data_IF_278082383460
#
_entry.id   IF_278082383460
#
_cell.length_a   1.000
_cell.length_b   1.000
_cell.length_c   1.000
_cell.angle_alpha   90.00
_cell.angle_beta   90.00
_cell.angle_gamma   90.00
#
_symmetry.space_group_name_H-M   'P 1'
#
loop_
_entity.id
_entity.type
_entity.pdbx_description
1 polymer ?
#
# COMPACT_ATOMS: atom_id res chain seq x y z
N UNK A 1 21.90 -17.74 -10.59
CA UNK A 1 21.82 -17.43 -8.93
C UNK A 1 20.05 -17.04 -8.95
N UNK A 2 18.85 -16.80 -8.59
CA UNK A 2 17.93 -16.70 -8.78
C UNK A 2 18.22 -15.61 -7.25
N UNK A 3 17.47 -14.44 -7.67
CA UNK A 3 17.80 -13.58 -6.59
C UNK A 3 16.19 -13.59 -5.84
N UNK A 4 16.83 -13.35 -4.36
CA UNK A 4 16.10 -13.77 -3.16
C UNK A 4 15.09 -12.39 -3.12
N UNK A 5 13.85 -12.29 -2.28
CA UNK A 5 13.04 -11.47 -1.91
C UNK A 5 13.42 -10.28 -1.45
N UNK A 6 14.31 -10.74 -0.82
CA UNK A 6 15.50 -9.90 0.40
C UNK A 6 16.46 -8.94 -0.27
N UNK A 7 16.89 -9.97 -1.26
CA UNK A 7 17.81 -8.82 -2.06
C UNK A 7 16.99 -7.84 -2.75
N UNK A 8 15.76 -8.40 -3.59
CA UNK A 8 15.05 -7.39 -4.67
C UNK A 8 14.61 -6.39 -3.87
N UNK A 9 14.36 -6.65 -2.38
CA UNK A 9 13.95 -5.28 -1.51
C UNK A 9 14.81 -4.54 -1.04
N UNK A 10 15.81 -4.83 -0.78
CA UNK A 10 17.13 -4.30 -0.32
C UNK A 10 17.59 -2.81 -1.72
N UNK A 11 17.13 -3.96 -3.00
CA UNK A 11 17.50 -3.33 -4.42
C UNK A 11 16.58 -1.90 -4.78
N UNK A 12 15.22 -2.03 -4.10
CA UNK A 12 14.11 -1.08 -3.86
C UNK A 12 14.06 -0.11 -2.80
N UNK A 13 14.86 -0.68 -1.68
CA UNK A 13 14.87 0.32 -0.93
C UNK A 13 16.05 1.30 -1.59
N UNK A 14 16.86 1.22 -2.00
CA UNK A 14 17.70 2.05 -2.37
C UNK A 14 17.12 2.65 -3.87
N UNK A 15 16.25 2.35 -4.14
CA UNK A 15 15.98 2.50 -5.67
C UNK A 15 14.80 4.07 -4.85
N UNK A 16 14.38 3.32 -3.86
CA UNK A 16 13.70 4.36 -3.33
C UNK A 16 13.79 5.55 -2.42
N UNK A 17 15.12 5.44 -1.83
CA UNK A 17 15.48 6.67 -1.42
C UNK A 17 16.30 7.47 -2.73
N UNK A 18 16.68 7.00 -3.72
CA UNK A 18 16.72 7.87 -4.60
C UNK A 18 15.39 8.41 -5.40
N UNK A 19 14.31 7.48 -5.44
CA UNK A 19 13.52 8.15 -5.76
C UNK A 19 12.99 9.69 -5.04
N UNK A 20 12.89 9.55 -3.87
CA UNK A 20 13.02 10.48 -2.38
C UNK A 20 13.83 11.44 -2.93
N UNK A 21 15.26 11.94 -3.04
CA UNK A 21 16.23 12.53 -3.29
C UNK A 21 16.20 13.17 -4.21
N UNK A 22 15.70 12.76 -5.28
CA UNK A 22 15.86 13.09 -6.79
C UNK A 22 14.20 13.80 -7.28
N UNK A 23 13.55 13.58 -6.17
CA UNK A 23 12.19 13.73 -6.41
C UNK A 23 11.08 13.47 -8.02
N UNK A 24 11.26 12.12 -8.05
CA UNK A 24 11.16 10.92 -9.15
C UNK A 24 10.99 9.41 -8.57
N UNK A 25 9.60 9.96 -8.69
CA UNK A 25 8.94 7.74 -8.70
C UNK A 25 8.81 7.10 -9.39
N UNK A 26 9.70 7.49 -10.36
CA UNK A 26 9.82 6.44 -11.30
C UNK A 26 11.37 5.82 -11.25
N UNK A 27 11.95 5.99 -10.72
CA UNK A 27 13.10 5.35 -10.19
C UNK A 27 12.35 4.46 -9.02
N UNK A 28 11.69 4.44 -8.41
CA UNK A 28 11.28 3.27 -8.05
C UNK A 28 10.20 2.40 -8.37
N UNK A 29 9.30 3.37 -9.01
CA UNK A 29 8.30 2.42 -9.75
C UNK A 29 8.55 1.42 -10.85
N UNK A 30 9.34 1.86 -11.68
CA UNK A 30 10.39 0.97 -13.10
C UNK A 30 11.05 -0.03 -12.18
N UNK A 31 11.60 -0.01 -11.60
CA UNK A 31 12.27 -1.24 -11.11
C UNK A 31 11.37 -2.53 -10.77
N UNK A 32 10.61 -1.97 -10.01
CA UNK A 32 9.45 -3.23 -9.21
C UNK A 32 8.18 -3.56 -10.20
N UNK A 33 8.07 -2.55 -11.78
CA UNK A 33 7.64 -3.62 -13.01
C UNK A 33 8.81 -4.82 -13.57
N UNK A 34 9.72 -3.89 -13.64
CA UNK A 34 10.78 -4.74 -14.19
C UNK A 34 11.06 -6.45 -13.16
N UNK A 35 10.58 -6.05 -11.97
CA UNK A 35 10.86 -7.63 -11.61
C UNK A 35 9.77 -7.88 -10.93
N UNK A 36 8.13 -7.53 -11.48
CA UNK A 36 6.89 -8.32 -11.00
C UNK A 36 7.00 -9.73 -11.10
N UNK A 37 6.61 -10.17 -12.40
CA UNK A 37 6.76 -11.80 -12.10
C UNK A 37 7.49 -12.72 -11.24
N UNK A 38 8.66 -12.06 -11.06
CA UNK A 38 9.44 -12.14 -9.45
C UNK A 38 8.37 -12.15 -8.62
N UNK A 39 7.60 -11.63 -8.21
CA UNK A 39 7.42 -11.10 -7.20
C UNK A 39 5.94 -12.37 -6.67
N UNK A 40 5.60 -11.90 -8.35
CA UNK A 40 3.93 -12.85 -8.34
C UNK A 40 4.48 -14.44 -8.30
N UNK A 41 5.73 -14.94 -8.79
CA UNK A 41 5.81 -15.98 -8.34
C UNK A 41 6.15 -16.53 -7.02
N UNK A 42 5.93 -15.50 -5.71
CA UNK A 42 6.37 -15.51 -4.63
C UNK A 42 5.00 -15.51 -3.93
N UNK A 43 4.87 -16.46 -2.63
CA UNK A 43 3.61 -15.98 -1.75
C UNK A 43 3.55 -14.99 -1.58
N UNK A 44 2.00 -14.65 -1.39
CA UNK A 44 1.51 -13.10 -0.50
C UNK A 44 2.33 -12.57 0.43
N UNK A 45 2.29 -14.15 1.76
CA UNK A 45 2.71 -13.51 2.63
C UNK A 45 4.32 -13.86 2.96
N UNK A 46 4.90 -13.69 1.65
CA UNK A 46 6.62 -13.47 1.67
C UNK A 46 6.31 -12.00 1.22
N UNK A 47 5.91 -11.32 0.24
CA UNK A 47 6.49 -10.62 -0.14
C UNK A 47 5.55 -8.92 0.42
N UNK A 48 4.21 -9.10 0.84
CA UNK A 48 3.50 -7.94 1.36
C UNK A 48 4.13 -7.29 2.49
N UNK A 49 4.87 -8.33 3.71
CA UNK A 49 5.99 -7.76 4.77
C UNK A 49 6.64 -6.62 4.38
N UNK A 50 7.41 -6.72 3.31
CA UNK A 50 8.64 -6.17 2.65
C UNK A 50 8.27 -4.83 2.20
N UNK A 51 6.70 -5.42 1.24
CA UNK A 51 6.50 -3.74 0.39
C UNK A 51 6.02 -2.93 1.84
N UNK A 52 5.31 -3.37 2.62
CA UNK A 52 4.49 -2.33 3.79
C UNK A 52 5.69 -1.76 4.44
N UNK A 53 6.84 -2.99 4.91
CA UNK A 53 8.22 -1.83 5.46
C UNK A 53 9.09 -1.23 4.53
N UNK A 54 8.89 -1.21 2.94
CA UNK A 54 9.47 -0.39 2.31
C UNK A 54 8.17 1.06 2.39
N UNK A 55 7.39 0.77 2.49
CA UNK A 55 6.35 2.23 2.41
C UNK A 55 5.99 2.83 3.35
N UNK A 56 6.24 2.15 4.81
CA UNK A 56 6.71 2.66 6.05
C UNK A 56 8.05 3.51 6.17
N UNK A 57 8.93 2.93 5.13
CA UNK A 57 10.51 3.83 5.88
C UNK A 57 10.18 5.12 4.64
N UNK A 58 9.40 5.26 3.63
CA UNK A 58 9.17 6.22 2.82
C UNK A 58 7.78 6.05 2.10
N UNK A 59 7.29 6.79 3.17
CA UNK A 59 5.98 6.81 3.49
C UNK A 59 5.37 7.75 2.42
N UNK A 60 6.17 9.21 2.23
CA UNK A 60 5.94 10.29 1.40
C UNK A 60 5.83 10.21 -0.50
N UNK A 61 6.37 8.85 -0.62
CA UNK A 61 6.41 8.52 -2.21
C UNK A 61 4.75 7.95 -2.59
N UNK A 62 4.53 8.26 -3.86
CA UNK A 62 3.80 7.79 -5.10
C UNK A 62 4.65 6.09 -5.45
N UNK A 63 4.26 5.27 -4.98
CA UNK A 63 4.38 3.78 -6.01
C UNK A 63 3.17 3.37 -6.68
N UNK A 64 2.71 4.05 -7.37
CA UNK A 64 1.46 4.34 -8.16
C UNK A 64 0.01 3.82 -7.28
N UNK A 65 -0.94 4.09 -8.25
CA UNK A 65 -2.30 3.99 -8.00
C UNK A 65 -3.06 3.29 -8.94
N UNK A 66 -3.02 1.91 -8.85
CA UNK A 66 -2.67 0.91 -7.68
C UNK A 66 -1.07 1.15 -7.53
N UNK A 67 -0.27 0.80 -8.50
CA UNK A 67 0.77 0.84 -8.75
C UNK A 67 1.35 -0.99 -9.46
N UNK A 68 2.51 -1.21 -9.31
CA UNK A 68 2.76 -2.28 -9.84
C UNK A 68 2.66 -3.27 -8.06
N UNK A 69 2.81 -2.79 -7.24
CA UNK A 69 2.82 -3.36 -5.84
C UNK A 69 1.27 -3.82 -5.22
N UNK A 70 0.83 -2.63 -5.46
CA UNK A 70 -1.09 -2.89 -5.75
C UNK A 70 -1.73 -3.66 -6.89
N UNK A 71 -1.50 -3.86 -8.20
CA UNK A 71 -1.74 -4.86 -8.75
C UNK A 71 -1.42 -6.39 -8.62
N UNK A 72 -0.32 -6.41 -7.80
CA UNK A 72 0.29 -7.63 -7.26
C UNK A 72 -0.57 -7.94 -5.89
N UNK A 73 -1.18 -7.26 -5.12
CA UNK A 73 -1.82 -7.21 -4.21
C UNK A 73 -3.52 -7.51 -4.21
N UNK A 74 -3.89 -7.07 -5.16
CA UNK A 74 -5.41 -6.83 -5.55
C UNK A 74 -5.39 -8.01 -6.39
N UNK A 75 -4.65 -8.91 -6.55
CA UNK A 75 -4.15 -10.55 -7.56
C UNK A 75 -5.19 -10.98 -6.80
N UNK A 76 -4.99 -11.10 -4.96
CA UNK A 76 -5.44 -11.91 -3.87
C UNK A 76 -6.83 -11.27 -3.40
N UNK A 77 -7.46 -12.31 -2.90
CA UNK A 77 -9.02 -12.12 -2.00
C UNK A 77 -8.02 -11.03 -0.95
N UNK A 78 -9.45 -9.62 -0.59
CA UNK A 78 -9.42 -8.83 0.08
C UNK A 78 -8.76 -9.08 1.51
N UNK A 79 -9.35 -10.41 1.58
CA UNK A 79 -9.10 -10.78 3.55
C UNK A 79 -7.38 -11.31 3.36
N UNK A 80 -7.16 -11.53 2.27
CA UNK A 80 -5.20 -12.10 2.22
C UNK A 80 -4.58 -11.27 2.34
N UNK A 81 -5.15 -9.42 2.55
CA UNK A 81 -4.37 -8.45 2.44
C UNK A 81 -4.44 -7.02 3.28
N UNK A 82 -5.72 -6.73 3.25
CA UNK A 82 -6.74 -5.87 4.06
C UNK A 82 -6.21 -5.94 5.57
N UNK A 83 -5.98 -6.99 6.18
CA UNK A 83 -5.58 -7.14 7.81
C UNK A 83 -4.18 -6.54 7.90
N UNK A 84 -3.12 -6.70 6.97
CA UNK A 84 -1.94 -6.17 6.85
C UNK A 84 -1.88 -4.69 6.54
N UNK A 85 -2.62 -4.17 5.56
CA UNK A 85 -2.75 -2.70 5.58
C UNK A 85 -3.14 -1.71 6.95
N UNK A 86 -4.36 -2.49 7.08
CA UNK A 86 -4.71 -1.49 8.35
C UNK A 86 -3.31 -1.83 9.84
N UNK A 87 -2.54 -3.03 9.88
CA UNK A 87 -1.55 -3.04 10.87
C UNK A 87 -0.58 -1.74 10.28
N UNK A 88 0.01 -1.83 8.97
CA UNK A 88 0.43 -0.86 8.20
C UNK A 88 0.06 0.73 8.81
N UNK A 89 -0.60 0.91 8.50
CA UNK A 89 -1.68 2.10 9.07
C UNK A 89 -1.20 2.58 10.29
N UNK A 90 -1.28 1.82 11.19
CA UNK A 90 -0.84 1.63 12.92
C UNK A 90 0.55 1.92 13.13
N UNK A 91 1.26 1.21 11.99
CA UNK A 91 2.95 1.48 12.51
C UNK A 91 3.54 2.96 12.03
N UNK A 92 2.85 3.20 10.65
CA UNK A 92 3.39 4.23 9.93
C UNK A 92 2.41 4.64 8.87
N UNK A 93 1.08 5.60 8.93
CA UNK A 93 0.18 5.94 8.21
C UNK A 93 1.19 6.54 6.99
N UNK A 94 0.54 6.09 5.51
CA UNK A 94 0.95 6.71 4.49
C UNK A 94 -0.27 6.81 3.27
N UNK A 95 0.03 7.47 2.64
CA UNK A 95 -0.74 7.50 1.53
C UNK A 95 -1.14 6.58 0.57
N UNK A 96 0.20 5.65 0.18
CA UNK A 96 -0.19 4.66 -0.51
C UNK A 96 -0.91 3.53 -0.15
N UNK A 97 -1.01 3.46 1.34
CA UNK A 97 -1.66 2.40 2.15
C UNK A 97 -3.60 2.42 2.14
N UNK A 98 -3.48 3.80 2.35
CA UNK A 98 -4.15 4.43 2.21
C UNK A 98 -5.37 4.37 1.40
N UNK A 99 -4.98 4.82 0.18
CA UNK A 99 -5.72 4.45 -1.25
C UNK A 99 -5.81 2.94 -1.25
N UNK A 100 -4.65 2.11 -1.21
CA UNK A 100 -5.22 0.31 -0.97
C UNK A 100 -6.41 0.69 -0.61
N UNK A 101 -7.03 0.34 0.36
CA UNK A 101 -7.69 0.34 1.93
C UNK A 101 -9.16 1.15 1.21
N UNK A 102 -9.04 2.49 0.30
CA UNK A 102 -10.13 2.97 -0.13
C UNK A 102 -10.66 2.42 -1.17
N UNK A 103 -9.21 1.81 -2.26
CA UNK A 103 -10.28 0.93 -3.55
C UNK A 103 -10.86 -0.05 -2.70
N UNK A 104 -10.68 -0.64 -1.78
CA UNK A 104 -11.80 -2.16 -1.46
C UNK A 104 -13.02 -1.51 -1.23
N UNK A 105 -13.61 -0.13 -0.73
CA UNK A 105 -14.64 0.55 -0.26
C UNK A 105 -15.13 0.37 -1.91
N UNK A 106 -14.68 0.63 -2.78
CA UNK A 106 -14.90 1.09 -4.03
C UNK A 106 -15.29 0.02 -5.02
N UNK A 107 -15.31 -1.31 -4.38
CA UNK A 107 -15.52 -2.70 -5.25
C UNK A 107 -17.27 -2.68 -5.18
N UNK A 108 -17.53 -3.00 -6.43
CA UNK A 108 -18.65 -2.83 -6.60
C UNK A 108 -18.92 -4.59 -5.96
N UNK A 109 -20.15 -4.72 -5.81
CA UNK A 109 -20.67 -5.67 -5.09
C UNK A 109 -20.82 -6.96 -6.15
N UNK A 110 -21.01 -7.07 -7.64
CA UNK A 110 -20.21 -7.99 -8.43
C UNK A 110 -19.16 -8.25 -8.58
N UNK A 111 -18.57 -7.39 -8.06
CA UNK A 111 -17.01 -7.38 -8.48
C UNK A 111 -16.42 -8.03 -6.70
N UNK A 112 -16.92 -8.32 -5.92
CA UNK A 112 -16.25 -8.75 -4.70
C UNK A 112 -15.99 -10.16 -4.96
N UNK A 113 -15.67 -10.97 -6.00
CA UNK A 113 -15.27 -12.09 -6.40
C UNK A 113 -15.56 -13.48 -5.11
N UNK A 114 -16.93 -13.23 -4.28
CA UNK A 114 -17.01 -13.97 -3.39
C UNK A 114 -16.97 -13.55 -1.80
N UNK A 115 -16.23 -12.80 -1.61
CA UNK A 115 -15.94 -12.23 -0.30
C UNK A 115 -15.67 -10.82 -0.48
N UNK A 116 -16.80 -10.63 0.81
CA UNK A 116 -16.60 -8.83 1.01
C UNK A 116 -15.52 -8.20 1.34
N UNK A 117 -15.34 -7.00 1.58
CA UNK A 117 -14.12 -6.65 2.20
C UNK A 117 -13.99 -6.94 3.76
N UNK A 118 -12.95 -7.23 4.69
CA UNK A 118 -12.92 -7.87 6.13
C UNK A 118 -13.08 -6.59 6.99
N UNK A 119 -12.65 -5.63 5.41
CA UNK A 119 -12.73 -3.72 6.34
C UNK A 119 -14.03 -3.15 5.99
N UNK A 120 -15.07 -2.63 6.84
CA UNK A 120 -16.51 -2.32 6.37
C UNK A 120 -16.21 -0.77 6.55
N UNK A 121 -17.03 -0.23 6.00
CA UNK A 121 -16.54 1.98 5.44
C UNK A 121 -16.60 2.03 7.34
N UNK A 122 -17.41 1.79 8.45
CA UNK A 122 -17.16 2.13 9.84
C UNK A 122 -15.92 1.81 10.18
N UNK A 123 -15.16 0.19 10.23
CA UNK A 123 -14.04 0.30 10.58
C UNK A 123 -12.49 1.33 9.65
N UNK A 124 -13.05 1.70 8.68
CA UNK A 124 -12.09 2.40 8.16
C UNK A 124 -12.58 3.55 8.73
N UNK A 125 -13.71 4.34 8.44
CA UNK A 125 -13.94 5.90 8.92
C UNK A 125 -12.65 5.87 10.07
N UNK A 126 -12.72 4.72 10.90
CA UNK A 126 -11.95 5.21 12.68
C UNK A 126 -10.95 5.20 12.56
N UNK A 127 -10.35 4.48 11.37
CA UNK A 127 -8.68 4.53 10.97
C UNK A 127 -8.63 5.74 10.69
N UNK A 128 -9.24 6.51 9.31
CA UNK A 128 -9.27 7.53 9.10
C UNK A 128 -8.98 8.76 9.88
N UNK A 129 -10.13 8.61 10.86
CA UNK A 129 -10.23 9.21 11.91
C UNK A 129 -8.83 9.79 12.90
N UNK A 130 -8.50 8.55 13.23
CA UNK A 130 -7.40 8.42 13.65
C UNK A 130 -5.91 9.04 13.09
N UNK A 131 -5.92 8.86 11.97
CA UNK A 131 -4.53 9.12 11.18
C UNK A 131 -4.47 11.04 10.92
N UNK A 132 -5.79 11.17 11.03
CA UNK A 132 -6.17 13.21 10.82
C UNK A 132 -5.40 13.42 12.52
N UNK A 133 -5.66 12.79 13.82
CA UNK A 133 -4.55 13.31 14.61
C UNK A 133 -3.90 12.54 14.85
N UNK A 134 -2.91 11.78 14.25
CA UNK A 134 -1.54 11.05 14.45
C UNK A 134 -0.69 12.07 14.06
N UNK A 135 0.61 11.81 15.42
CA UNK A 135 1.64 12.33 15.13
C UNK A 135 2.19 11.80 13.78
N UNK A 136 2.37 10.65 13.52
CA UNK A 136 3.16 9.87 13.07
C UNK A 136 2.30 10.30 11.19
N UNK A 137 1.51 10.75 11.13
CA UNK A 137 1.19 11.40 9.75
C UNK A 137 1.58 12.59 9.39
N UNK A 138 2.10 12.54 8.03
CA UNK A 138 2.35 13.99 7.57
C UNK A 138 1.44 14.67 7.12
N UNK A 139 1.08 15.80 6.89
CA UNK A 139 -0.12 16.96 6.73
C UNK A 139 -0.12 16.36 4.97
N UNK A 140 0.24 15.70 4.11
CA UNK A 140 -0.33 15.31 3.24
C UNK A 140 -0.93 14.19 3.00
N UNK A 141 -0.60 13.38 4.20
CA UNK A 141 -1.58 11.86 4.62
C UNK A 141 -2.53 12.40 5.27
N UNK A 142 -2.13 13.45 5.79
CA UNK A 142 -3.62 13.67 6.68
C UNK A 142 -4.97 14.22 5.71
N UNK A 143 -4.70 15.53 4.87
CA UNK A 143 -5.19 15.71 4.05
C UNK A 143 -5.98 14.86 3.01
N UNK A 144 -5.25 13.81 3.03
CA UNK A 144 -6.05 12.51 2.10
C UNK A 144 -6.74 11.66 2.73
N UNK A 145 -6.49 11.46 4.05
CA UNK A 145 -7.15 10.59 5.03
C UNK A 145 -8.43 11.70 5.12
N UNK A 146 -8.89 13.07 5.14
CA UNK A 146 -9.71 13.46 5.08
C UNK A 146 -10.42 13.63 4.10
N UNK A 147 -9.77 13.32 3.11
CA UNK A 147 -10.57 13.39 1.39
C UNK A 147 -11.80 11.91 1.40
N UNK A 148 -10.95 10.84 1.78
CA UNK A 148 -11.45 9.65 2.15
C UNK A 148 -12.69 9.54 2.96
N UNK A 149 -12.51 9.94 4.23
CA UNK A 149 -13.61 10.24 5.09
C UNK A 149 -14.21 10.97 4.72
N UNK A 150 -14.57 12.16 4.02
CA UNK A 150 -15.61 12.77 3.45
C UNK A 150 -16.38 12.11 2.49
N UNK A 151 -15.70 11.29 1.47
CA UNK A 151 -16.31 10.55 0.62
C UNK A 151 -17.25 9.28 1.04
N UNK A 152 -16.96 8.89 2.29
CA UNK A 152 -17.35 7.80 3.12
C UNK A 152 -18.65 8.20 3.31
N UNK A 153 -19.08 9.57 3.59
CA UNK A 153 -20.18 9.87 4.65
C UNK A 153 -21.18 10.45 2.98
#
# INVERSE_FOLDING_TARGET
MSTTIEQLFSQFTRAAQAAQEQQDKWLIIDPVYEHLETLQAAALEQVLPHILALIETYPELDYGGPGPFGSLIEEHPMAAYTPALLASLERQPSVQVIGWLDRTMGVDEDFQRGDPSPVGPDEFSAVLEKIITSPLASDGCKEFAQVCLNDLK
#
